data_IF_591421393855
#
_entry.id   IF_591421393855
#
_cell.length_a   1.000
_cell.length_b   1.000
_cell.length_c   1.000
_cell.angle_alpha   90.00
_cell.angle_beta   90.00
_cell.angle_gamma   90.00
#
_symmetry.space_group_name_H-M   'P 1'
#
loop_
_entity.id
_entity.type
_entity.pdbx_description
1 polymer ?
#
# COMPACT_ATOMS: atom_id res chain seq x y z
N UNK A 1 -13.07 27.37 11.54
CA UNK A 1 -12.42 26.42 10.80
C UNK A 1 -10.57 25.95 11.59
N UNK A 2 -9.99 26.80 12.33
CA UNK A 2 -8.63 26.88 12.71
C UNK A 2 -9.24 25.51 13.81
N UNK A 3 -9.89 25.90 14.84
CA UNK A 3 -10.53 25.38 16.10
C UNK A 3 -10.58 23.36 15.29
N UNK A 4 -11.63 23.51 14.56
CA UNK A 4 -11.48 21.92 14.04
C UNK A 4 -10.54 21.29 13.17
N UNK A 5 -9.45 22.32 12.78
CA UNK A 5 -8.30 21.51 12.09
C UNK A 5 -7.38 21.10 13.61
N UNK A 6 -7.42 21.67 14.36
CA UNK A 6 -6.95 21.37 15.42
C UNK A 6 -7.40 20.30 16.17
N UNK A 7 -8.54 20.07 16.62
CA UNK A 7 -9.42 18.67 16.95
C UNK A 7 -8.87 17.72 16.23
N UNK A 8 -9.05 17.85 14.72
CA UNK A 8 -9.01 16.71 13.97
C UNK A 8 -7.15 16.49 14.11
N UNK A 9 -6.24 16.98 14.28
CA UNK A 9 -4.82 16.35 14.16
C UNK A 9 -5.07 16.17 15.59
N UNK A 10 -5.56 16.76 16.70
CA UNK A 10 -5.41 16.02 18.41
C UNK A 10 -5.96 14.81 18.08
N UNK A 11 -6.54 14.30 17.96
CA UNK A 11 -7.73 12.81 17.38
C UNK A 11 -6.73 11.89 16.52
N UNK A 12 -5.77 12.05 15.91
CA UNK A 12 -4.83 11.89 14.99
C UNK A 12 -3.79 11.40 16.06
N UNK A 13 -3.51 12.15 16.85
CA UNK A 13 -2.01 12.72 17.54
C UNK A 13 -2.34 11.16 19.07
N UNK A 14 -3.17 11.18 19.39
CA UNK A 14 -3.74 10.32 20.74
C UNK A 14 -3.69 8.65 19.90
N UNK A 15 -3.71 8.31 18.71
CA UNK A 15 -3.41 6.51 18.24
C UNK A 15 -2.12 6.03 18.85
N UNK A 16 -0.99 6.26 18.71
CA UNK A 16 0.01 5.87 19.02
C UNK A 16 0.22 5.62 20.09
N UNK A 17 -0.44 4.44 20.33
CA UNK A 17 -0.32 3.66 21.60
C UNK A 17 0.54 2.48 21.06
N UNK A 18 1.88 2.06 21.13
CA UNK A 18 2.87 0.72 20.78
C UNK A 18 1.78 -0.73 21.22
N UNK A 19 0.63 -0.69 20.32
CA UNK A 19 -0.28 -2.20 19.80
C UNK A 19 0.42 -3.06 18.96
N UNK A 20 0.10 -4.29 18.94
CA UNK A 20 0.73 -4.60 17.66
C UNK A 20 -0.50 -4.66 16.85
N UNK A 21 0.01 -4.61 15.59
CA UNK A 21 -0.39 -3.92 14.45
C UNK A 21 -1.30 -5.27 13.99
N UNK A 22 -0.48 -6.20 13.44
CA UNK A 22 -1.10 -7.37 12.89
C UNK A 22 -0.36 -8.69 13.81
N UNK A 23 -1.12 -8.74 15.24
CA UNK A 23 -0.71 -10.07 15.88
C UNK A 23 -0.66 -11.35 14.78
N UNK A 24 0.46 -12.14 14.65
CA UNK A 24 0.24 -13.62 13.95
C UNK A 24 0.79 -14.09 15.10
N UNK A 25 0.41 -15.41 15.56
CA UNK A 25 0.88 -16.95 16.39
C UNK A 25 2.65 -17.22 16.16
N UNK A 26 3.13 -17.52 17.21
CA UNK A 26 4.78 -17.63 16.61
C UNK A 26 5.46 -17.95 17.39
N UNK A 27 6.50 -17.77 17.73
CA UNK A 27 7.52 -18.48 18.10
C UNK A 27 8.86 -17.92 18.61
N UNK A 28 9.63 -16.87 19.45
CA UNK A 28 10.52 -15.99 19.18
C UNK A 28 11.90 -17.57 20.41
N UNK A 29 12.77 -17.65 19.61
CA UNK A 29 14.15 -18.14 20.18
C UNK A 29 15.58 -17.55 20.26
N UNK A 30 15.33 -17.21 22.02
CA UNK A 30 16.31 -16.63 22.64
C UNK A 30 17.89 -17.17 22.18
N UNK A 31 18.76 -16.10 22.77
CA UNK A 31 20.19 -17.01 22.58
C UNK A 31 20.42 -17.96 23.04
N UNK A 32 19.30 -18.25 24.40
CA UNK A 32 19.82 -19.92 25.38
C UNK A 32 19.34 -20.65 24.33
N UNK A 33 18.47 -20.79 22.92
CA UNK A 33 18.18 -21.73 22.42
C UNK A 33 16.57 -22.00 23.22
N UNK A 34 15.84 -21.29 24.20
CA UNK A 34 14.68 -21.67 24.71
C UNK A 34 13.86 -20.87 23.89
N UNK A 35 12.46 -21.60 24.11
CA UNK A 35 11.47 -21.32 22.70
C UNK A 35 10.28 -20.57 23.65
N UNK A 36 9.81 -19.10 23.33
CA UNK A 36 8.72 -18.43 24.20
C UNK A 36 7.99 -18.88 22.79
N UNK A 37 6.41 -18.96 23.32
CA UNK A 37 5.10 -19.16 22.19
C UNK A 37 4.49 -17.88 22.45
N UNK A 38 4.13 -17.49 21.90
CA UNK A 38 3.36 -16.05 21.50
C UNK A 38 2.64 -15.49 20.26
N UNK A 39 2.39 -13.92 20.62
CA UNK A 39 2.01 -13.54 19.45
C UNK A 39 3.42 -12.11 18.61
N UNK A 40 3.21 -12.58 17.61
CA UNK A 40 4.81 -11.25 16.80
C UNK A 40 3.68 -10.66 16.14
N UNK A 41 4.43 -9.53 16.34
CA UNK A 41 3.56 -8.53 15.24
C UNK A 41 4.13 -8.47 13.76
N UNK A 42 3.11 -9.07 12.49
CA UNK A 42 3.51 -9.26 10.74
C UNK A 42 3.78 -8.06 10.54
N UNK A 43 4.43 -7.20 10.18
CA UNK A 43 4.84 -6.27 9.04
C UNK A 43 5.42 -6.71 7.87
N UNK A 44 5.76 -5.69 7.25
CA UNK A 44 6.68 -5.76 6.11
C UNK A 44 8.52 -6.46 6.83
N UNK A 45 8.47 -7.33 5.44
CA UNK A 45 10.03 -7.62 5.47
C UNK A 45 11.02 -7.08 5.81
N UNK A 46 11.07 -5.64 5.34
CA UNK A 46 12.04 -4.31 5.69
C UNK A 46 12.02 -4.30 7.44
N UNK A 47 10.83 -4.48 8.12
CA UNK A 47 10.58 -3.82 8.96
C UNK A 47 10.90 -5.22 10.24
N UNK A 48 10.48 -6.61 9.52
CA UNK A 48 11.05 -7.53 10.37
C UNK A 48 12.40 -7.88 10.14
N UNK A 49 13.25 -7.60 9.40
CA UNK A 49 15.01 -7.46 9.18
C UNK A 49 15.51 -6.48 10.53
N UNK A 50 14.43 -5.47 10.75
CA UNK A 50 14.91 -4.49 11.53
C UNK A 50 14.65 -4.82 13.27
N UNK A 51 13.50 -5.71 13.42
CA UNK A 51 13.07 -5.67 14.66
C UNK A 51 11.87 -6.66 14.68
N UNK A 52 11.69 -7.31 15.62
CA UNK A 52 10.56 -8.47 16.10
C UNK A 52 9.71 -7.54 17.52
N UNK A 53 8.31 -7.52 17.42
CA UNK A 53 7.74 -7.25 18.39
C UNK A 53 6.90 -8.32 18.78
N UNK A 54 6.99 -8.52 19.66
CA UNK A 54 6.52 -10.00 20.57
C UNK A 54 5.85 -9.71 21.55
N UNK A 55 4.34 -10.67 21.87
CA UNK A 55 4.06 -10.73 23.33
C UNK A 55 3.90 -11.95 23.63
N UNK A 56 4.28 -12.50 24.53
CA UNK A 56 4.16 -13.79 25.08
C UNK A 56 2.60 -14.77 25.04
N UNK A 57 2.94 -15.57 25.32
CA UNK A 57 1.03 -15.91 25.78
C UNK A 57 0.78 -16.06 27.42
N UNK A 58 -0.28 -15.30 27.59
CA UNK A 58 -0.82 -14.94 29.17
C UNK A 58 0.38 -13.60 29.55
N UNK A 59 0.64 -12.81 28.87
CA UNK A 59 1.54 -11.34 29.27
C UNK A 59 0.90 -10.33 28.94
N UNK A 60 0.41 -9.46 29.17
CA UNK A 60 -0.13 -8.21 28.61
C UNK A 60 0.95 -6.86 27.95
N UNK A 61 2.06 -7.31 28.17
CA UNK A 61 3.55 -6.64 27.69
C UNK A 61 3.76 -7.45 26.90
N UNK A 62 3.93 -5.97 25.46
CA UNK A 62 4.99 -6.19 24.07
C UNK A 62 6.03 -6.06 24.47
N UNK A 63 6.99 -7.17 23.99
CA UNK A 63 8.23 -6.52 24.10
C UNK A 63 9.14 -6.41 22.71
N UNK A 64 10.25 -5.72 22.48
CA UNK A 64 10.49 -5.08 21.35
C UNK A 64 11.97 -6.02 21.36
N UNK A 65 12.53 -6.94 20.26
CA UNK A 65 13.62 -7.31 20.26
C UNK A 65 14.33 -6.82 18.85
N UNK A 66 15.33 -6.06 18.87
CA UNK A 66 16.15 -6.36 17.56
C UNK A 66 16.87 -7.50 17.43
N UNK A 67 17.33 -7.09 16.22
CA UNK A 67 18.49 -8.54 15.84
C UNK A 67 19.93 -8.21 16.90
N UNK A 68 20.36 -9.63 17.33
CA UNK A 68 21.57 -9.97 18.30
C UNK A 68 20.32 -10.02 19.92
N UNK A 69 19.28 -9.39 20.08
CA UNK A 69 18.59 -9.54 21.37
C UNK A 69 18.44 -11.18 21.45
N UNK A 70 17.92 -11.64 20.47
CA UNK A 70 17.29 -13.34 20.42
C UNK A 70 18.04 -13.99 19.15
N UNK A 71 18.07 -15.26 18.93
CA UNK A 71 18.29 -15.77 17.82
C UNK A 71 17.65 -16.21 16.52
N UNK A 72 16.37 -16.03 16.84
CA UNK A 72 15.37 -15.97 15.84
C UNK A 72 13.74 -15.72 16.26
N UNK A 73 13.12 -15.50 15.65
CA UNK A 73 11.02 -15.78 15.31
C UNK A 73 10.87 -16.42 13.81
N UNK A 74 9.54 -17.36 14.72
CA UNK A 74 8.89 -17.90 13.50
C UNK A 74 7.81 -17.30 13.29
N UNK A 75 6.69 -17.42 12.79
CA UNK A 75 5.23 -17.50 12.72
C UNK A 75 5.01 -18.72 12.56
N UNK A 76 4.05 -19.00 12.98
CA UNK A 76 3.12 -20.27 12.61
C UNK A 76 2.29 -20.68 11.49
N UNK A 77 1.97 -19.28 11.41
CA UNK A 77 1.10 -19.30 10.20
C UNK A 77 2.04 -18.60 9.04
N UNK A 78 1.95 -19.69 8.10
CA UNK A 78 2.95 -19.19 6.67
C UNK A 78 4.56 -19.17 7.02
N UNK A 79 5.04 -19.59 8.12
CA UNK A 79 6.02 -20.67 8.18
C UNK A 79 7.44 -19.50 8.23
N UNK A 80 7.53 -18.39 7.97
CA UNK A 80 8.11 -17.72 7.73
C UNK A 80 8.77 -17.83 8.93
N UNK A 81 10.45 -18.00 8.83
CA UNK A 81 11.70 -18.01 9.78
C UNK A 81 12.42 -17.04 9.88
N UNK A 82 12.88 -15.60 10.80
CA UNK A 82 13.85 -15.03 10.89
C UNK A 82 15.08 -15.18 11.57
N UNK A 83 16.19 -15.19 11.02
CA UNK A 83 17.46 -15.66 12.42
C UNK A 83 17.89 -14.54 12.39
N UNK A 84 18.80 -14.14 13.47
CA UNK A 84 19.85 -12.86 13.82
C UNK A 84 21.32 -14.05 12.81
N UNK A 85 21.41 -12.74 12.23
CA UNK A 85 22.57 -12.63 10.61
C UNK A 85 23.64 -11.46 11.11
N UNK A 86 24.80 -12.03 10.86
CA UNK A 86 25.46 -10.11 10.50
C UNK A 86 25.96 -10.56 8.82
N UNK A 87 25.32 -9.08 8.22
CA UNK A 87 25.41 -9.02 6.41
C UNK A 87 25.69 -7.81 6.35
N UNK A 88 26.47 -7.73 5.42
CA UNK A 88 27.53 -6.67 4.55
C UNK A 88 25.96 -6.10 3.46
N UNK A 89 24.84 -5.36 3.66
CA UNK A 89 23.47 -4.78 2.58
C UNK A 89 24.00 -3.45 2.26
N UNK A 90 24.62 -2.82 3.30
CA UNK A 90 24.70 -1.11 3.18
C UNK A 90 26.47 -0.38 3.32
N UNK A 91 27.41 -1.52 2.62
CA UNK A 91 28.66 -1.39 3.06
C UNK A 91 29.55 -1.67 4.01
N UNK A 92 28.59 -1.65 5.28
CA UNK A 92 29.29 -2.23 6.43
C UNK A 92 28.49 -3.08 7.39
N UNK A 93 29.00 -4.54 7.70
CA UNK A 93 28.68 -5.79 8.43
C UNK A 93 27.71 -5.10 9.74
N UNK A 94 26.61 -5.62 9.14
CA UNK A 94 25.77 -5.38 10.58
C UNK A 94 24.60 -6.44 10.95
N UNK A 95 24.04 -6.38 12.20
CA UNK A 95 23.01 -7.33 12.41
C UNK A 95 21.88 -7.34 12.05
N UNK A 96 21.12 -8.57 11.26
CA UNK A 96 19.76 -8.33 10.80
C UNK A 96 18.82 -9.58 11.07
N UNK A 97 17.34 -9.83 11.51
CA UNK A 97 17.22 -10.92 11.31
C UNK A 97 16.85 -10.79 9.88
N UNK A 98 17.81 -11.85 9.37
CA UNK A 98 17.49 -13.10 8.02
C UNK A 98 16.11 -13.71 7.58
N UNK A 99 15.86 -13.68 6.87
CA UNK A 99 14.23 -15.09 6.44
C UNK A 99 15.48 -15.60 5.92
N UNK A 100 15.02 -17.04 6.94
CA UNK A 100 15.85 -18.17 6.83
C UNK A 100 15.06 -18.90 5.57
N UNK A 101 15.63 -19.22 4.38
CA UNK A 101 14.78 -19.98 3.42
C UNK A 101 15.48 -20.99 3.06
N UNK A 102 16.20 -21.55 3.30
CA UNK A 102 16.94 -23.01 3.29
C UNK A 102 17.79 -23.21 3.97
N UNK A 103 18.02 -24.04 4.88
CA UNK A 103 18.92 -24.94 5.64
C UNK A 103 19.64 -26.51 4.47
N UNK A 104 20.75 -26.73 4.65
CA UNK A 104 21.33 -27.43 4.16
C UNK A 104 23.02 -27.02 4.16
N UNK A 105 23.45 -28.05 2.83
CA UNK A 105 24.94 -27.60 2.13
C UNK A 105 25.21 -26.41 2.21
N UNK A 106 23.85 -25.54 1.44
CA UNK A 106 23.92 -24.35 1.15
C UNK A 106 22.71 -23.62 1.95
N UNK A 107 23.11 -22.70 2.61
CA UNK A 107 21.95 -21.74 3.32
C UNK A 107 21.55 -20.74 2.27
N UNK A 108 20.22 -20.45 2.50
CA UNK A 108 19.69 -19.39 1.72
C UNK A 108 19.01 -18.45 2.99
N UNK A 109 19.61 -16.97 2.70
CA UNK A 109 18.62 -15.91 3.65
C UNK A 109 18.25 -14.91 2.66
N UNK A 110 17.07 -14.48 2.98
CA UNK A 110 16.75 -13.18 2.47
C UNK A 110 16.54 -12.08 3.31
N UNK A 111 17.00 -11.06 2.85
CA UNK A 111 16.61 -9.46 3.59
C UNK A 111 15.88 -8.20 2.15
N UNK A 112 15.07 -7.76 2.70
CA UNK A 112 14.26 -6.49 2.40
C UNK A 112 14.92 -5.62 2.80
N UNK A 113 15.60 -4.52 1.91
CA UNK A 113 16.02 -3.46 1.97
C UNK A 113 15.64 -1.95 0.92
N UNK A 114 15.48 -1.31 1.37
CA UNK A 114 14.96 0.25 0.27
C UNK A 114 14.17 -0.71 -0.85
N UNK A 115 12.96 -1.16 -0.54
CA UNK A 115 12.27 -2.00 -0.97
C UNK A 115 12.91 -3.09 -2.21
N UNK A 116 14.42 -3.17 -2.04
CA UNK A 116 14.89 -4.30 -2.75
C UNK A 116 15.70 -5.88 -2.05
N UNK A 117 15.32 -6.96 -2.26
CA UNK A 117 15.42 -8.28 -1.67
C UNK A 117 16.91 -8.65 -2.27
N UNK A 118 17.60 -8.68 -0.87
CA UNK A 118 19.51 -9.22 -1.38
C UNK A 118 19.46 -10.72 -0.13
N UNK A 119 19.63 -11.69 -1.26
CA UNK A 119 19.60 -12.90 -1.09
C UNK A 119 21.16 -13.71 -0.49
N UNK A 120 21.71 -14.40 0.46
CA UNK A 120 22.57 -14.25 1.03
C UNK A 120 22.83 -16.02 0.76
N UNK A 121 23.77 -16.00 -0.36
CA UNK A 121 24.26 -18.49 -0.35
C UNK A 121 25.18 -18.18 0.75
N UNK A 122 25.12 -18.68 1.45
CA UNK A 122 26.19 -19.44 3.01
C UNK A 122 26.62 -20.96 2.84
N UNK A 123 28.15 -21.54 2.27
CA UNK A 123 28.07 -22.64 2.49
C UNK A 123 28.42 -23.38 3.38
N UNK A 124 28.96 -24.44 4.08
CA UNK A 124 29.03 -24.68 5.40
C UNK A 124 30.39 -24.16 6.15
N UNK A 125 31.20 -23.95 5.08
CA UNK A 125 32.85 -23.45 4.96
C UNK A 125 32.71 -22.22 5.94
N UNK A 126 31.36 -21.10 5.53
CA UNK A 126 31.18 -19.61 6.31
C UNK A 126 31.74 -19.09 4.87
N UNK A 127 31.71 -19.66 3.52
CA UNK A 127 31.79 -18.67 2.75
C UNK A 127 30.52 -18.41 1.71
N UNK A 128 30.38 -16.90 1.98
CA UNK A 128 28.96 -16.61 1.52
C UNK A 128 29.31 -15.53 -0.08
N UNK A 129 28.06 -15.61 -0.59
CA UNK A 129 27.74 -14.77 -1.54
C UNK A 129 26.05 -13.68 -1.44
N UNK A 130 26.56 -12.55 -2.25
CA UNK A 130 25.34 -11.39 -2.21
C UNK A 130 24.55 -11.80 -3.58
N UNK A 131 23.48 -11.57 -3.68
CA UNK A 131 22.82 -11.62 -5.16
C UNK A 131 21.52 -10.70 -4.46
N UNK A 132 21.49 -9.43 -5.54
CA UNK A 132 20.40 -8.39 -5.54
C UNK A 132 19.75 -8.66 -5.95
N UNK A 133 18.39 -8.64 -6.32
CA UNK A 133 17.30 -8.43 -7.32
C UNK A 133 17.04 -6.63 -7.30
N UNK A 134 17.81 -5.79 -8.32
CA UNK A 134 17.52 -4.72 -8.04
C UNK A 134 16.92 -4.39 -9.35
N UNK A 135 16.25 -3.52 -9.46
CA UNK A 135 15.16 -2.42 -9.69
C UNK A 135 16.37 -1.84 -10.99
N UNK A 136 16.52 -1.82 -12.23
CA UNK A 136 17.31 -0.71 -12.94
C UNK A 136 16.91 0.82 -12.98
N UNK A 137 17.14 1.56 -12.10
CA UNK A 137 16.51 2.69 -12.62
C UNK A 137 17.27 3.74 -13.96
N UNK A 138 16.32 4.16 -14.58
CA UNK A 138 16.65 4.80 -15.97
C UNK A 138 16.24 6.50 -15.83
N UNK A 139 16.08 6.74 -14.61
CA UNK A 139 15.22 8.16 -14.52
C UNK A 139 16.14 9.39 -14.58
N UNK A 140 17.35 9.08 -14.09
CA UNK A 140 18.43 10.01 -14.67
C UNK A 140 18.82 10.38 -15.40
N UNK A 141 19.44 11.67 -15.66
CA UNK A 141 20.35 12.19 -16.69
C UNK A 141 21.68 11.56 -16.89
N UNK A 142 22.01 11.08 -15.84
CA UNK A 142 23.01 9.57 -16.15
C UNK A 142 22.77 8.30 -16.44
N UNK A 143 21.13 7.38 -16.81
CA UNK A 143 21.05 6.22 -16.80
C UNK A 143 21.46 5.41 -17.65
N UNK A 144 22.16 5.74 -18.43
CA UNK A 144 22.91 4.73 -19.70
C UNK A 144 24.19 4.42 -18.91
N UNK A 145 24.68 5.40 -18.13
CA UNK A 145 26.01 5.06 -17.61
C UNK A 145 25.85 4.33 -16.17
N UNK A 146 24.80 4.60 -15.43
CA UNK A 146 24.36 4.27 -13.90
C UNK A 146 24.15 2.55 -14.22
N UNK A 147 23.12 2.46 -15.48
CA UNK A 147 22.74 1.24 -15.67
C UNK A 147 23.74 0.20 -16.24
N UNK A 148 24.63 0.81 -17.21
CA UNK A 148 25.72 -0.14 -17.38
C UNK A 148 26.83 -0.40 -15.45
N UNK A 149 26.53 0.12 -15.18
CA UNK A 149 27.83 -0.38 -13.84
C UNK A 149 27.00 -1.00 -13.08
N UNK A 150 25.59 -0.62 -13.20
CA UNK A 150 24.41 -2.13 -11.78
C UNK A 150 24.48 -3.29 -12.94
N UNK A 151 24.32 -3.44 -14.12
CA UNK A 151 24.71 -4.82 -14.85
C UNK A 151 26.09 -5.44 -14.46
N UNK A 152 27.13 -4.54 -14.45
CA UNK A 152 28.41 -5.19 -14.32
C UNK A 152 28.41 -5.40 -12.78
N UNK A 153 27.70 -4.80 -12.01
CA UNK A 153 27.62 -5.61 -10.63
C UNK A 153 27.17 -6.49 -10.55
N UNK A 154 26.30 -6.50 -11.11
CA UNK A 154 25.11 -8.27 -10.93
C UNK A 154 25.99 -9.30 -11.51
N UNK A 155 26.42 -8.87 -12.87
CA UNK A 155 26.95 -10.15 -13.56
C UNK A 155 28.00 -10.77 -12.36
N UNK A 156 28.65 -9.67 -11.12
CA UNK A 156 30.05 -10.33 -10.90
C UNK A 156 29.00 -10.82 -9.49
N UNK A 157 28.25 -10.74 -9.35
CA UNK A 157 27.16 -10.99 -7.81
C UNK A 157 26.91 -13.13 -8.72
N UNK A 158 26.38 -12.86 -9.73
CA UNK A 158 25.95 -14.56 -10.31
C UNK A 158 27.46 -14.56 -10.41
N UNK A 159 28.26 -14.44 -11.00
CA UNK A 159 29.59 -15.11 -10.91
C UNK A 159 30.16 -15.96 -9.43
N UNK A 160 29.61 -15.27 -8.60
CA UNK A 160 30.15 -15.34 -7.02
C UNK A 160 29.22 -16.91 -6.96
N UNK A 161 28.05 -16.24 -6.84
CA UNK A 161 26.84 -16.86 -6.53
C UNK A 161 27.15 -18.44 -7.38
N UNK A 162 27.31 -18.72 -8.80
CA UNK A 162 28.06 -19.72 -9.63
C UNK A 162 29.11 -20.09 -9.00
N UNK A 163 30.39 -19.69 -8.74
CA UNK A 163 31.24 -20.07 -7.73
C UNK A 163 30.58 -20.95 -6.57
N UNK A 164 30.15 -20.63 -5.71
CA UNK A 164 29.66 -21.30 -4.70
C UNK A 164 29.30 -22.96 -4.94
N UNK A 165 28.27 -22.85 -6.28
CA UNK A 165 27.60 -23.84 -6.91
C UNK A 165 28.31 -24.52 -7.68
N UNK A 166 29.51 -24.19 -7.41
CA UNK A 166 30.36 -25.32 -8.95
C UNK A 166 30.35 -26.69 -8.41
N UNK A 167 30.09 -27.09 -7.56
CA UNK A 167 29.94 -28.60 -7.18
C UNK A 167 28.34 -29.19 -7.51
N UNK A 168 27.79 -28.60 -7.98
CA UNK A 168 26.45 -28.90 -8.72
C UNK A 168 26.22 -28.30 -10.24
N UNK A 169 27.02 -28.90 -11.17
CA UNK A 169 26.58 -28.58 -12.29
C UNK A 169 25.03 -28.00 -12.59
N UNK A 170 24.10 -28.80 -12.26
CA UNK A 170 22.62 -28.61 -12.54
C UNK A 170 22.61 -27.01 -12.05
N UNK A 171 22.44 -27.02 -10.50
CA UNK A 171 22.30 -25.43 -9.71
C UNK A 171 23.35 -24.44 -10.51
N UNK A 172 24.63 -24.58 -10.65
CA UNK A 172 25.23 -23.37 -11.73
C UNK A 172 24.06 -23.26 -13.22
N UNK A 173 23.85 -24.32 -13.94
CA UNK A 173 23.03 -23.80 -14.94
C UNK A 173 21.68 -23.33 -14.56
N UNK A 174 21.07 -23.84 -13.96
CA UNK A 174 19.40 -23.26 -13.80
C UNK A 174 19.72 -21.90 -12.78
N UNK A 175 21.06 -20.89 -12.24
CA UNK A 175 21.02 -19.70 -12.41
C UNK A 175 20.83 -18.71 -13.99
N UNK A 176 19.56 -18.40 -14.21
CA UNK A 176 19.50 -17.19 -15.37
C UNK A 176 19.27 -15.59 -14.65
N UNK A 177 20.39 -15.26 -14.88
CA UNK A 177 20.26 -13.79 -15.32
C UNK A 177 19.22 -12.84 -15.26
N UNK A 178 18.00 -13.51 -16.22
CA UNK A 178 16.86 -12.46 -16.30
C UNK A 178 15.63 -12.87 -15.70
N UNK A 179 15.72 -13.94 -14.71
CA UNK A 179 14.49 -13.92 -13.89
C UNK A 179 15.21 -14.78 -12.39
N UNK A 180 15.68 -13.86 -11.38
CA UNK A 180 15.54 -13.38 -10.05
C UNK A 180 13.92 -13.64 -9.40
N UNK A 181 13.50 -15.07 -8.93
CA UNK A 181 12.45 -15.49 -7.96
C UNK A 181 12.44 -15.80 -6.51
N UNK A 182 12.25 -15.85 -5.63
CA UNK A 182 12.68 -16.43 -4.24
C UNK A 182 12.04 -17.75 -4.42
N UNK A 183 11.11 -18.56 -5.37
CA UNK A 183 11.11 -19.88 -5.22
C UNK A 183 12.46 -20.48 -6.71
N UNK A 184 12.60 -19.61 -6.93
CA UNK A 184 13.50 -20.04 -8.11
C UNK A 184 14.89 -20.34 -7.54
N UNK A 185 15.07 -19.24 -6.47
CA UNK A 185 16.81 -19.58 -5.74
C UNK A 185 16.96 -20.71 -4.64
N UNK A 186 15.34 -20.72 -4.28
CA UNK A 186 15.32 -21.85 -3.27
C UNK A 186 15.22 -23.51 -3.82
N UNK A 187 14.93 -23.22 -5.31
CA UNK A 187 14.75 -24.78 -5.98
C UNK A 187 16.67 -24.75 -6.29
N UNK A 188 17.02 -23.76 -6.85
CA UNK A 188 18.78 -23.82 -7.05
C UNK A 188 19.46 -24.21 -5.91
N UNK A 189 19.00 -23.57 -5.36
CA UNK A 189 19.58 -24.13 -3.35
C UNK A 189 19.43 -25.70 -2.63
N UNK A 190 18.35 -26.03 -3.18
CA UNK A 190 17.73 -27.83 -3.22
C UNK A 190 18.60 -28.52 -3.71
N UNK A 191 18.50 -27.98 -5.18
CA UNK A 191 18.86 -29.08 -6.24
C UNK A 191 20.90 -29.26 -6.01
N UNK A 192 21.56 -27.67 -5.51
CA UNK A 192 22.74 -28.02 -4.88
C UNK A 192 23.04 -29.19 -3.89
N UNK A 193 22.07 -29.12 -2.82
CA UNK A 193 21.91 -29.72 -1.98
C UNK A 193 21.83 -31.43 -2.14
N UNK A 194 21.21 -31.11 -3.25
CA UNK A 194 20.26 -32.92 -3.73
C UNK A 194 21.60 -33.21 -4.55
N UNK A 195 22.22 -32.66 -5.19
CA UNK A 195 23.76 -32.77 -5.57
C UNK A 195 24.96 -33.41 -4.96
N UNK A 196 25.30 -32.38 -4.13
CA UNK A 196 26.28 -32.43 -3.21
C UNK A 196 26.12 -33.18 -1.68
N UNK A 197 25.16 -33.53 -1.43
CA UNK A 197 24.65 -34.48 -0.41
C UNK A 197 24.55 -35.97 -0.59
N UNK A 198 25.77 -36.71 0.25
CA UNK A 198 26.67 -37.65 -0.27
C UNK A 198 25.65 -38.60 1.05
N UNK A 199 25.08 -38.00 2.17
CA UNK A 199 24.68 -38.56 3.29
C UNK A 199 23.69 -38.91 3.99
N UNK A 200 22.94 -38.75 2.66
CA UNK A 200 21.02 -39.10 2.32
C UNK A 200 20.98 -37.60 3.12
N UNK A 201 21.47 -37.00 3.67
CA UNK A 201 20.63 -35.56 4.91
C UNK A 201 19.59 -35.03 3.56
N UNK A 202 18.76 -34.44 4.31
CA UNK A 202 17.70 -33.60 3.62
C UNK A 202 17.69 -32.50 4.00
N UNK A 203 18.10 -30.92 2.83
CA UNK A 203 17.64 -29.91 3.32
C UNK A 203 16.10 -29.34 3.99
N UNK A 204 15.95 -28.73 4.81
CA UNK A 204 14.94 -27.87 5.53
C UNK A 204 14.96 -27.03 4.69
N UNK A 205 13.23 -26.47 3.54
CA UNK A 205 12.97 -25.72 2.65
C UNK A 205 12.01 -25.27 3.92
N UNK A 206 12.08 -23.63 4.53
CA UNK A 206 10.99 -23.24 4.93
C UNK A 206 9.90 -22.54 4.35
N UNK A 207 9.28 -23.37 3.93
CA UNK A 207 7.75 -23.16 3.06
C UNK A 207 7.42 -22.01 3.73
N UNK A 208 6.71 -20.97 3.19
CA UNK A 208 5.90 -20.03 3.82
C UNK A 208 4.84 -20.04 2.76
N UNK A 209 3.67 -19.64 2.75
CA UNK A 209 2.32 -20.06 2.07
C UNK A 209 2.50 -18.24 1.37
N UNK A 210 2.40 -17.87 0.23
CA UNK A 210 2.70 -16.66 -0.52
C UNK A 210 1.01 -16.39 -0.44
N UNK A 211 0.38 -17.31 -0.23
CA UNK A 211 -0.81 -16.32 -0.28
C UNK A 211 -1.30 -16.25 1.25
N UNK A 212 -0.81 -16.53 2.34
CA UNK A 212 -0.97 -15.53 3.39
C UNK A 212 -0.65 -14.08 3.53
N UNK A 213 0.42 -13.69 2.59
CA UNK A 213 1.14 -12.71 2.40
C UNK A 213 0.47 -11.80 1.73
N UNK A 214 -0.87 -11.91 0.60
CA UNK A 214 -1.47 -11.44 -0.72
C UNK A 214 -2.17 -10.49 0.34
N UNK A 215 -2.05 -8.98 -0.15
CA UNK A 215 -3.04 -7.94 0.67
C UNK A 215 -4.40 -8.72 -0.05
N UNK A 216 -5.55 -8.81 0.36
CA UNK A 216 -7.18 -8.42 0.69
C UNK A 216 -7.39 -7.73 -0.60
N UNK A 217 -8.22 -7.94 -1.89
CA UNK A 217 -8.89 -6.84 -2.17
C UNK A 217 -9.98 -7.13 -2.85
N UNK A 218 -10.35 -6.24 -2.46
CA UNK A 218 -12.15 -5.70 -2.14
C UNK A 218 -12.86 -4.97 -3.09
N UNK A 219 -13.85 -5.63 -4.04
CA UNK A 219 -14.14 -5.08 -5.34
C UNK A 219 -15.87 -4.05 -4.34
N UNK A 220 -15.90 -2.92 -5.02
CA UNK A 220 -17.45 -2.45 -4.24
C UNK A 220 -18.33 -1.96 -5.42
N UNK A 221 -19.50 -1.63 -5.20
CA UNK A 221 -20.30 -0.92 -5.89
C UNK A 221 -21.38 0.01 -4.75
N UNK A 222 -21.88 1.33 -5.72
CA UNK A 222 -22.01 2.19 -4.08
C UNK A 222 -23.15 2.99 -5.57
N UNK A 223 -23.95 2.89 -4.27
CA UNK A 223 -24.87 4.94 -4.74
C UNK A 223 -24.91 5.62 -3.77
N UNK A 224 -24.81 6.94 -4.38
CA UNK A 224 -24.48 8.14 -3.36
C UNK A 224 -25.62 9.19 -3.79
N UNK A 225 -26.02 10.50 -2.69
CA UNK A 225 -26.55 11.77 -3.54
C UNK A 225 -25.33 12.83 -2.81
N UNK A 226 -25.13 13.52 -4.20
CA UNK A 226 -24.50 14.68 -3.51
C UNK A 226 -24.69 15.91 -4.05
N UNK A 227 -24.25 16.85 -2.87
CA UNK A 227 -24.62 18.44 -3.47
C UNK A 227 -23.21 19.03 -4.44
N UNK A 228 -23.15 19.21 -5.25
CA UNK A 228 -22.16 20.58 -6.01
C UNK A 228 -22.42 21.48 -5.99
N UNK A 229 -21.66 22.59 -5.55
CA UNK A 229 -21.63 24.00 -5.25
C UNK A 229 -20.49 24.87 -5.72
N UNK A 230 -20.72 25.57 -6.86
CA UNK A 230 -19.56 26.17 -7.18
C UNK A 230 -19.10 27.71 -6.74
N UNK A 231 -18.27 28.02 -5.75
CA UNK A 231 -17.68 29.08 -5.24
C UNK A 231 -18.10 30.24 -6.44
N UNK A 232 -18.98 31.49 -6.09
CA UNK A 232 -18.83 32.46 -6.89
C UNK A 232 -17.96 32.92 -7.91
N UNK A 233 -18.05 33.05 -9.14
CA UNK A 233 -17.41 33.76 -9.56
C UNK A 233 -17.09 35.46 -8.82
N UNK A 234 -15.95 35.93 -9.11
CA UNK A 234 -16.14 36.71 -8.49
C UNK A 234 -15.87 38.04 -9.86
N UNK A 235 -17.37 38.13 -10.57
CA UNK A 235 -16.59 39.25 -11.30
C UNK A 235 -16.79 40.60 -10.81
N UNK A 236 -15.50 41.33 -11.52
CA UNK A 236 -15.36 42.79 -11.23
C UNK A 236 -16.67 43.41 -10.99
N UNK A 237 -16.70 43.92 -9.97
CA UNK A 237 -16.98 45.18 -9.61
C UNK A 237 -18.28 45.34 -9.70
N UNK A 238 -19.31 44.91 -8.66
CA UNK A 238 -20.75 44.99 -8.59
C UNK A 238 -21.68 44.30 -8.58
N UNK A 239 -21.31 42.75 -9.07
CA UNK A 239 -22.34 41.79 -9.66
C UNK A 239 -22.51 40.66 -8.23
N UNK A 240 -23.63 40.97 -8.24
CA UNK A 240 -23.60 39.33 -7.04
C UNK A 240 -22.75 38.39 -7.63
N UNK A 241 -22.05 37.53 -6.91
CA UNK A 241 -21.92 36.35 -7.24
C UNK A 241 -22.80 34.92 -7.16
N UNK A 242 -22.99 34.26 -8.36
CA UNK A 242 -24.03 33.43 -8.36
C UNK A 242 -23.52 32.32 -7.92
N UNK A 243 -24.00 31.59 -6.92
CA UNK A 243 -24.11 30.17 -6.37
C UNK A 243 -24.93 29.13 -7.17
N UNK A 244 -24.35 28.47 -7.52
CA UNK A 244 -24.91 26.92 -8.39
C UNK A 244 -25.12 25.99 -8.19
N UNK A 245 -25.48 25.52 -6.66
CA UNK A 245 -26.00 24.13 -5.79
C UNK A 245 -26.99 23.71 -6.95
N UNK A 246 -26.09 22.30 -6.97
CA UNK A 246 -26.32 21.32 -7.86
C UNK A 246 -26.49 19.98 -7.55
N UNK A 247 -27.55 19.20 -7.10
CA UNK A 247 -28.21 18.34 -6.75
C UNK A 247 -28.00 16.78 -7.49
N UNK A 248 -27.25 15.53 -7.66
CA UNK A 248 -26.89 14.96 -8.20
C UNK A 248 -26.78 13.51 -7.45
N UNK A 249 -27.83 12.33 -8.27
CA UNK A 249 -27.58 11.34 -7.83
C UNK A 249 -26.06 10.32 -8.75
N UNK A 250 -25.37 9.73 -7.46
CA UNK A 250 -24.62 9.37 -8.36
C UNK A 250 -24.39 7.69 -8.07
N UNK A 251 -23.82 6.51 -8.80
CA UNK A 251 -23.69 5.22 -9.27
C UNK A 251 -22.59 5.03 -9.57
N UNK A 252 -21.52 3.76 -8.96
CA UNK A 252 -20.17 3.92 -9.00
C UNK A 252 -20.21 2.01 -8.49
N UNK A 253 -18.18 1.88 -9.10
CA UNK A 253 -18.00 0.72 -8.83
C UNK A 253 -16.85 1.41 -8.51
N UNK A 254 -15.78 0.17 -7.68
CA UNK A 254 -14.55 0.63 -6.99
C UNK A 254 -13.68 -0.71 -6.61
N UNK A 255 -12.90 -0.24 -6.07
CA UNK A 255 -11.51 -1.85 -5.67
C UNK A 255 -11.00 -0.81 -4.37
N UNK A 256 -10.96 -1.57 -3.45
CA UNK A 256 -10.12 -1.65 -2.08
C UNK A 256 -9.07 -2.45 -1.82
N UNK A 257 -8.14 -2.14 -1.51
CA UNK A 257 -7.09 -3.07 -1.54
C UNK A 257 -6.41 -3.00 0.34
N UNK A 258 -6.41 -3.79 1.10
CA UNK A 258 -6.04 -3.94 2.57
C UNK A 258 -4.58 -4.11 2.92
N UNK A 259 -3.81 -2.87 3.76
CA UNK A 259 -2.58 -2.35 4.17
C UNK A 259 -2.62 -2.74 5.12
N UNK A 260 -2.84 -4.32 5.62
CA UNK A 260 -2.71 -4.21 6.83
C UNK A 260 -1.52 -4.84 7.53
N UNK A 261 -0.45 -5.23 6.78
CA UNK A 261 1.34 -4.93 7.01
C UNK A 261 1.97 -3.45 7.24
N UNK A 262 1.42 -2.55 6.61
CA UNK A 262 1.45 -1.03 6.70
C UNK A 262 0.66 -0.41 8.15
N UNK A 263 -0.02 -0.73 8.17
CA UNK A 263 -0.95 -0.04 9.19
C UNK A 263 -2.40 -1.22 9.20
N UNK A 264 -2.94 -1.98 10.53
CA UNK A 264 -3.94 -2.42 10.74
C UNK A 264 -5.22 -1.23 10.57
N UNK A 265 -5.98 -2.58 9.69
CA UNK A 265 -7.59 -1.39 9.60
C UNK A 265 -7.44 -0.32 8.52
N UNK A 266 -5.95 -0.31 7.50
CA UNK A 266 -5.88 0.77 6.84
C UNK A 266 -5.95 -0.03 5.19
N UNK A 267 -6.85 1.27 4.40
CA UNK A 267 -6.78 0.30 2.96
C UNK A 267 -6.81 1.45 2.02
N UNK A 268 -6.25 1.20 0.88
CA UNK A 268 -5.95 2.06 0.28
C UNK A 268 -7.48 1.60 -1.29
N UNK A 269 -7.98 2.89 -1.44
CA UNK A 269 -9.50 2.78 -2.64
C UNK A 269 -9.20 3.75 -3.76
N UNK A 270 -10.35 3.03 -4.59
CA UNK A 270 -9.92 3.74 -5.87
C UNK A 270 -11.53 3.71 -6.75
N UNK A 271 -11.96 4.31 -6.51
CA UNK A 271 -13.46 4.97 -7.26
C UNK A 271 -13.77 5.39 -8.76
N UNK A 272 -15.06 5.19 -9.39
CA UNK A 272 -15.59 5.82 -10.18
C UNK A 272 -16.92 5.69 -9.84
N UNK A 273 -17.06 6.71 -9.80
CA UNK A 273 -18.60 7.20 -10.21
C UNK A 273 -19.34 8.03 -11.35
N UNK A 274 -20.43 7.50 -11.73
CA UNK A 274 -21.15 7.97 -12.57
C UNK A 274 -22.54 8.83 -12.09
N UNK A 275 -22.44 10.10 -12.37
CA UNK A 275 -23.57 11.17 -12.15
C UNK A 275 -24.84 11.23 -13.44
N UNK A 276 -25.70 10.85 -13.95
CA UNK A 276 -26.49 10.83 -14.93
C UNK A 276 -26.68 12.47 -15.50
N UNK A 277 -27.24 12.87 -16.26
CA UNK A 277 -27.63 14.14 -16.45
C UNK A 277 -28.74 15.07 -15.13
N UNK A 278 -28.01 15.73 -15.10
CA UNK A 278 -28.94 17.07 -13.31
C UNK A 278 -29.02 17.92 -14.43
N UNK A 279 -30.59 18.45 -13.87
CA UNK A 279 -30.60 20.04 -14.60
C UNK A 279 -30.16 20.70 -12.81
N UNK A 280 -30.18 21.93 -12.89
CA UNK A 280 -30.05 22.72 -11.80
C UNK A 280 -30.49 23.93 -12.43
N UNK A 281 -31.85 24.58 -11.37
CA UNK A 281 -32.53 25.63 -12.07
C UNK A 281 -31.71 26.92 -11.14
N UNK A 282 -31.59 27.97 -12.22
CA UNK A 282 -31.05 29.07 -11.97
C UNK A 282 -32.38 30.36 -12.15
N UNK A 283 -31.94 31.69 -11.69
CA UNK A 283 -32.44 32.55 -11.89
C UNK A 283 -33.13 32.64 -12.92
N UNK A 284 -34.90 33.48 -12.97
CA UNK A 284 -35.38 33.02 -14.59
C UNK A 284 -35.67 32.02 -15.70
N UNK A 285 -35.79 30.94 -15.05
CA UNK A 285 -36.17 30.09 -15.96
C UNK A 285 -35.40 29.40 -16.56
N UNK A 286 -33.91 29.34 -16.38
CA UNK A 286 -32.91 29.04 -17.11
C UNK A 286 -32.06 27.88 -16.01
N UNK A 287 -31.22 27.00 -16.68
CA UNK A 287 -30.86 25.49 -16.22
C UNK A 287 -29.65 25.42 -16.39
N UNK A 288 -28.89 24.70 -15.83
CA UNK A 288 -27.66 23.91 -15.87
C UNK A 288 -28.02 22.86 -16.27
N UNK A 289 -27.45 22.07 -16.90
CA UNK A 289 -27.28 20.73 -17.81
C UNK A 289 -26.42 19.95 -17.58
N UNK A 290 -25.99 19.18 -16.59
CA UNK A 290 -24.58 18.59 -16.85
C UNK A 290 -24.59 17.00 -16.72
N UNK A 291 -23.39 16.31 -17.29
CA UNK A 291 -23.36 14.87 -16.44
C UNK A 291 -21.93 14.72 -15.97
N UNK A 292 -21.87 13.89 -15.12
CA UNK A 292 -20.18 13.61 -14.18
C UNK A 292 -19.43 12.17 -14.48
N UNK A 293 -18.16 12.10 -14.09
CA UNK A 293 -17.77 11.18 -14.03
C UNK A 293 -16.94 11.66 -12.89
N UNK A 294 -16.58 10.81 -12.04
CA UNK A 294 -16.07 11.07 -10.46
C UNK A 294 -14.93 10.18 -10.57
N UNK A 295 -13.80 10.19 -10.00
CA UNK A 295 -12.63 9.40 -9.89
C UNK A 295 -12.09 10.03 -8.31
N UNK A 296 -12.07 9.08 -7.59
CA UNK A 296 -11.32 9.11 -6.45
C UNK A 296 -10.36 8.02 -6.11
N UNK A 297 -9.54 8.26 -5.36
CA UNK A 297 -8.14 7.58 -5.32
C UNK A 297 -7.93 8.33 -3.67
N UNK A 298 -7.73 7.65 -2.38
CA UNK A 298 -7.48 7.40 -1.38
C UNK A 298 -7.36 6.77 -0.17
N UNK A 299 -7.26 6.42 0.99
CA UNK A 299 -6.93 6.10 2.18
C UNK A 299 -8.28 6.05 2.84
N UNK A 300 -9.03 4.39 3.29
CA UNK A 300 -9.79 4.05 4.66
C UNK A 300 -9.40 3.84 5.14
N UNK A 301 -9.25 4.61 6.25
CA UNK A 301 -9.11 4.09 7.92
C UNK A 301 -10.16 3.80 8.93
N UNK A 302 -10.77 2.46 9.52
CA UNK A 302 -11.43 1.77 10.06
C UNK A 302 -10.94 1.86 11.70
N UNK A 303 -12.22 1.99 12.37
CA UNK A 303 -11.44 1.95 13.80
C UNK A 303 -12.36 1.01 14.74
N UNK A 304 -11.97 0.07 15.12
CA UNK A 304 -12.66 -0.65 16.69
C UNK A 304 -12.28 -1.99 15.91
N UNK A 305 -12.61 -2.96 16.47
CA UNK A 305 -12.69 -4.65 16.50
C UNK A 305 -14.88 -5.20 16.45
N UNK A 306 -15.43 -4.30 16.45
CA UNK A 306 -16.61 -4.53 16.50
C UNK A 306 -17.21 -5.00 15.05
N UNK A 307 -18.66 -5.73 15.17
CA UNK A 307 -19.41 -5.94 13.85
C UNK A 307 -19.39 -4.22 13.03
N UNK A 308 -19.93 -3.57 13.76
CA UNK A 308 -20.12 -2.04 13.48
C UNK A 308 -18.74 -0.73 13.29
N UNK A 309 -17.77 -0.87 12.71
CA UNK A 309 -16.34 -0.31 12.58
C UNK A 309 -16.54 1.35 11.97
N UNK A 310 -16.92 2.47 13.08
CA UNK A 310 -16.50 3.81 12.71
C UNK A 310 -15.04 3.50 11.71
N UNK A 311 -15.43 4.63 10.20
CA UNK A 311 -14.39 4.89 9.47
C UNK A 311 -13.62 6.41 9.37
N UNK A 312 -12.82 6.72 8.55
CA UNK A 312 -12.39 8.03 8.02
C UNK A 312 -11.58 7.50 7.21
N UNK A 313 -12.30 8.82 6.00
CA UNK A 313 -11.69 8.67 4.67
C UNK A 313 -10.84 10.09 4.17
N UNK A 314 -9.85 9.61 3.30
CA UNK A 314 -9.17 10.86 2.93
C UNK A 314 -8.56 10.51 1.67
N UNK A 315 -8.50 11.41 0.42
CA UNK A 315 -8.01 11.58 -0.96
C UNK A 315 -7.57 12.49 -1.72
N UNK A 316 -7.62 11.78 -2.59
CA UNK A 316 -7.73 13.00 -3.88
C UNK A 316 -8.98 12.30 -5.29
N UNK A 317 -9.85 13.43 -5.62
CA UNK A 317 -10.84 13.47 -6.22
C UNK A 317 -10.38 14.04 -8.02
N UNK A 318 -11.01 13.84 -9.04
CA UNK A 318 -11.26 14.12 -10.08
C UNK A 318 -12.70 14.35 -10.30
N UNK A 319 -13.26 15.26 -11.12
CA UNK A 319 -14.51 15.27 -11.60
C UNK A 319 -14.57 15.78 -12.55
N UNK A 320 -14.93 14.79 -14.08
CA UNK A 320 -15.14 15.20 -15.18
C UNK A 320 -16.53 15.39 -15.84
N UNK A 321 -16.67 17.00 -16.29
CA UNK A 321 -18.09 16.83 -16.49
C UNK A 321 -18.31 17.25 -18.09
N UNK A 322 -19.64 16.93 -18.31
CA UNK A 322 -19.54 16.78 -19.79
C UNK A 322 -21.31 17.61 -19.84
N UNK A 323 -20.96 18.06 -21.58
CA UNK A 323 -22.12 18.99 -21.66
C UNK A 323 -22.84 19.82 -20.79
N UNK A 324 -21.79 21.15 -20.53
CA UNK A 324 -22.40 21.74 -19.76
C UNK A 324 -23.30 23.39 -20.32
N UNK A 325 -23.72 24.21 -19.76
CA UNK A 325 -24.33 24.97 -20.17
C UNK A 325 -24.18 26.57 -18.72
N UNK A 326 -23.26 27.67 -19.13
CA UNK A 326 -22.92 28.34 -18.20
C UNK A 326 -23.48 29.72 -18.52
N UNK A 327 -24.16 30.66 -17.59
CA UNK A 327 -24.74 31.67 -17.74
C UNK A 327 -23.53 33.04 -17.72
N UNK A 328 -23.06 33.64 -18.88
CA UNK A 328 -22.21 34.52 -18.40
C UNK A 328 -22.60 36.20 -19.09
N UNK A 329 -22.17 37.04 -18.10
CA UNK A 329 -22.29 38.19 -18.30
C UNK A 329 -21.26 39.01 -19.19
N UNK A 330 -22.06 39.74 -20.37
CA UNK A 330 -20.88 40.18 -21.29
C UNK A 330 -21.18 41.54 -21.41
N UNK A 331 -19.92 41.93 -20.83
CA UNK A 331 -19.82 43.89 -20.77
C UNK A 331 -19.44 44.10 -22.23
N UNK A 332 -20.31 45.10 -23.08
CA UNK A 332 -20.05 45.88 -24.08
C UNK A 332 -21.47 46.24 -24.74
N UNK A 333 -21.72 47.38 -26.26
CA UNK A 333 -22.90 47.37 -26.48
C UNK A 333 -23.82 46.56 -26.75
N UNK A 334 -23.70 45.69 -26.60
CA UNK A 334 -24.97 43.95 -26.33
C UNK A 334 -24.26 43.73 -24.86
N UNK A 335 -24.62 44.24 -23.77
CA UNK A 335 -24.75 44.18 -22.35
C UNK A 335 -25.37 42.98 -21.91
N UNK A 336 -25.39 42.06 -21.33
CA UNK A 336 -26.33 40.68 -20.76
C UNK A 336 -25.40 39.45 -20.58
N UNK A 337 -26.41 38.85 -20.01
CA UNK A 337 -26.30 37.54 -19.80
C UNK A 337 -26.46 36.61 -21.04
N UNK A 338 -25.66 36.16 -21.33
CA UNK A 338 -25.56 35.56 -22.72
C UNK A 338 -25.35 33.54 -22.33
N UNK A 339 -25.88 32.47 -22.74
CA UNK A 339 -25.73 31.73 -22.40
C UNK A 339 -24.40 30.94 -23.23
N UNK A 340 -23.60 30.33 -22.21
CA UNK A 340 -22.42 30.03 -22.74
C UNK A 340 -22.57 28.11 -22.91
N UNK A 341 -22.28 27.35 -24.09
CA UNK A 341 -22.10 26.22 -23.96
C UNK A 341 -21.01 25.55 -23.91
N UNK A 342 -20.24 24.79 -23.20
CA UNK A 342 -18.96 23.95 -22.98
C UNK A 342 -19.12 22.49 -23.04
N UNK A 343 -18.12 22.08 -23.62
CA UNK A 343 -18.58 20.50 -23.98
C UNK A 343 -17.94 19.83 -23.04
N UNK A 344 -16.69 20.31 -21.95
CA UNK A 344 -15.54 19.67 -21.00
C UNK A 344 -15.28 20.20 -20.37
N UNK A 345 -15.54 19.80 -18.76
CA UNK A 345 -14.59 20.87 -17.84
C UNK A 345 -14.23 19.51 -16.67
N UNK A 346 -12.95 20.21 -16.22
CA UNK A 346 -12.26 19.07 -15.14
C UNK A 346 -11.67 19.61 -13.78
N UNK A 347 -12.38 19.04 -12.63
CA UNK A 347 -11.42 19.79 -11.56
C UNK A 347 -11.21 18.92 -11.02
N UNK A 348 -9.97 19.28 -9.93
CA UNK A 348 -9.43 18.20 -9.46
C UNK A 348 -9.33 18.54 -7.64
N UNK A 349 -9.10 17.86 -6.87
CA UNK A 349 -9.10 18.34 -5.26
C UNK A 349 -8.59 17.44 -4.72
N UNK A 350 -8.84 17.62 -2.88
CA UNK A 350 -8.68 16.64 -2.16
C UNK A 350 -10.19 16.44 -1.16
N UNK A 351 -10.35 15.21 -0.62
CA UNK A 351 -11.80 14.42 0.28
C UNK A 351 -11.32 14.39 1.32
N UNK A 352 -12.22 14.39 2.52
CA UNK A 352 -12.25 14.14 3.55
C UNK A 352 -13.47 13.34 3.76
N UNK A 353 -13.75 12.12 4.78
CA UNK A 353 -15.33 11.63 4.55
C UNK A 353 -15.28 10.93 6.30
N UNK A 354 -16.18 10.80 6.43
CA UNK A 354 -16.76 9.98 8.11
C UNK A 354 -17.64 8.57 7.83
N UNK A 355 -17.77 7.94 8.46
CA UNK A 355 -18.55 7.06 8.23
C UNK A 355 -18.64 5.74 9.38
N UNK A 356 -18.96 4.60 8.75
CA UNK A 356 -19.06 3.41 9.50
C UNK A 356 -19.58 2.33 8.48
N UNK A 357 -18.58 1.21 8.54
CA UNK A 357 -18.56 0.03 8.29
C UNK A 357 -19.38 -1.47 8.78
N UNK A 358 -20.56 -2.26 8.28
CA UNK A 358 -20.67 -3.35 8.90
C UNK A 358 -20.27 -4.66 8.26
N UNK A 359 -19.40 -5.04 8.55
CA UNK A 359 -19.17 -6.66 7.92
C UNK A 359 -20.34 -7.54 8.21
N UNK A 360 -20.40 -8.23 7.25
CA UNK A 360 -21.07 -9.61 6.86
C UNK A 360 -20.68 -10.45 6.15
N UNK A 361 -19.89 -10.98 6.85
CA UNK A 361 -18.72 -12.03 6.64
C UNK A 361 -17.71 -12.21 5.71
N UNK A 362 -17.27 -12.28 4.48
CA UNK A 362 -16.80 -12.03 3.24
C UNK A 362 -16.85 -10.71 3.06
N UNK A 363 -18.36 -10.27 3.00
CA UNK A 363 -19.14 -8.90 2.91
C UNK A 363 -18.71 -7.75 3.55
N UNK A 364 -19.03 -6.35 2.98
CA UNK A 364 -19.39 -5.60 4.28
C UNK A 364 -20.19 -4.40 3.65
N UNK A 365 -20.95 -3.78 4.17
CA UNK A 365 -22.32 -2.91 4.29
C UNK A 365 -21.45 -1.11 4.61
N UNK A 366 -21.20 -0.52 3.96
CA UNK A 366 -20.47 1.22 4.33
C UNK A 366 -21.64 2.01 3.98
N UNK A 367 -21.72 2.95 5.34
CA UNK A 367 -22.07 4.58 5.15
C UNK A 367 -21.37 5.46 5.17
N UNK A 368 -20.87 6.24 4.38
CA UNK A 368 -20.20 7.87 4.72
C UNK A 368 -20.71 8.38 3.90
N UNK A 369 -20.19 9.87 5.01
CA UNK A 369 -20.90 11.30 4.12
C UNK A 369 -18.64 11.57 4.21
N UNK A 370 -18.94 12.50 2.66
CA UNK A 370 -17.41 13.27 2.55
C UNK A 370 -18.11 14.81 1.64
N UNK A 371 -16.69 15.77 2.35
CA UNK A 371 -16.61 16.47 1.82
C UNK A 371 -15.40 16.97 0.80
N UNK A 372 -15.42 17.25 -0.52
CA UNK A 372 -14.61 16.93 -1.06
C UNK A 372 -14.29 19.15 -1.58
N UNK A 373 -13.00 19.00 -1.88
CA UNK A 373 -12.94 20.44 -1.88
C UNK A 373 -12.00 20.86 -3.21
N UNK A 374 -12.37 21.29 -4.45
CA UNK A 374 -11.26 21.72 -5.47
C UNK A 374 -9.64 22.48 -4.98
N UNK A 375 -8.72 22.65 -5.29
CA UNK A 375 -7.55 23.38 -4.93
C UNK A 375 -6.99 24.20 -6.42
N UNK A 376 -7.68 23.96 -7.27
CA UNK A 376 -7.07 24.21 -8.42
C UNK A 376 -8.02 25.00 -9.32
N UNK A 377 -8.01 26.97 -9.52
CA UNK A 377 -8.60 27.27 -10.77
C UNK A 377 -10.04 27.27 -10.36
N UNK A 378 -11.18 26.40 -9.82
CA UNK A 378 -12.25 27.01 -9.52
C UNK A 378 -12.92 26.47 -8.36
N UNK A 379 -13.42 27.20 -7.57
CA UNK A 379 -14.00 26.36 -6.31
C UNK A 379 -14.98 25.79 -6.65
N UNK A 380 -14.79 24.48 -6.86
CA UNK A 380 -15.76 23.33 -6.46
C UNK A 380 -15.96 23.29 -5.21
N UNK A 381 -16.57 22.51 -4.12
CA UNK A 381 -17.06 22.06 -3.22
C UNK A 381 -18.17 21.35 -3.00
N UNK A 382 -18.28 20.08 -3.01
CA UNK A 382 -19.23 18.43 -3.18
C UNK A 382 -19.37 18.18 -1.79
N UNK A 383 -20.71 17.83 -1.60
CA UNK A 383 -20.80 17.24 -0.19
C UNK A 383 -21.38 16.07 -0.68
N UNK A 384 -21.15 14.88 -0.30
CA UNK A 384 -21.65 13.40 -0.82
C UNK A 384 -22.14 12.63 0.33
N UNK A 385 -23.30 12.10 0.42
CA UNK A 385 -23.81 10.75 1.38
C UNK A 385 -23.65 9.45 0.05
N UNK A 386 -22.94 8.51 0.73
CA UNK A 386 -22.67 7.34 -0.14
C UNK A 386 -23.00 6.14 0.80
N UNK A 387 -23.72 5.26 0.19
CA UNK A 387 -23.57 3.83 0.43
C UNK A 387 -23.18 2.77 0.01
N UNK A 388 -22.33 2.16 0.15
CA UNK A 388 -21.21 1.08 -0.44
C UNK A 388 -21.71 -0.87 0.09
N UNK A 389 -21.76 -1.33 -0.91
CA UNK A 389 -22.01 -2.85 -1.11
C UNK A 389 -20.43 -3.55 -1.18
N UNK A 390 -19.30 -3.95 -0.45
CA UNK A 390 -18.39 -4.58 -0.87
C UNK A 390 -18.32 -6.29 -0.77
N UNK A 391 -17.74 -6.58 -1.96
CA UNK A 391 -17.96 -8.30 -1.94
C UNK A 391 -16.28 -8.66 -2.23
#
# INVERSE_FOLDING_TARGET
MKKFIIFVLWAVSATVTMAQVNPKSGIVITNTGDTLRGNIDLRTNEKLSKQCTFQANGESETKIYKPGDIEGFRFDEGGKFFVTRRLNVTGEPQLYFAEFMVQGKMNLYCITHNSEDHFFFEREDGEMAELTDRTLDYSSLNAFQTAKNEIREKQKEYGKVKFLLKDSQKAVNDMDEANISRKKLVNVVRDYHNDVCTDGSKCVVYEYDEKSDKSKVHFKAFVGFAHYSTDKMKYFSGIPAISFPNNAFEIGVGAEIDLERWMKDLSVEADIAFSPKTESKIVDNRSIEQTRLVLNLGFVKRFGKGRIQPLARAGMFGVASFGGKELRYYRGYDSGFKTHEWSFSMHTGVYLGAGAQMALGKHFVRLHGDVYKSLFISELLKLGVTAEFGF
#
